data_IF_987532109546
#
_entry.id   IF_987532109546
#
_cell.length_a   1.000
_cell.length_b   1.000
_cell.length_c   1.000
_cell.angle_alpha   90.00
_cell.angle_beta   90.00
_cell.angle_gamma   90.00
#
_symmetry.space_group_name_H-M   'P 1'
#
loop_
_entity.id
_entity.type
_entity.pdbx_description
1 polymer ?
#
# COMPACT_ATOMS: atom_id res chain seq x y z
N UNK A 1 -4.13 11.48 -11.58
CA UNK A 1 -4.96 10.69 -10.37
C UNK A 1 -4.81 9.19 -10.31
N UNK A 2 -4.77 8.31 -11.45
CA UNK A 2 -4.60 6.97 -11.01
C UNK A 2 -2.97 6.32 -10.47
N UNK A 3 -2.03 7.63 -10.61
CA UNK A 3 -0.91 7.25 -10.12
C UNK A 3 -1.06 7.48 -8.42
N UNK A 4 -2.05 8.85 -7.77
CA UNK A 4 -2.23 9.04 -6.56
C UNK A 4 -2.25 8.35 -6.04
N UNK A 5 -4.02 7.29 -6.88
CA UNK A 5 -4.52 6.13 -5.74
C UNK A 5 -3.73 5.62 -5.80
N UNK A 6 -2.85 5.04 -6.55
CA UNK A 6 -2.05 3.54 -6.27
C UNK A 6 -1.19 3.59 -5.21
N UNK A 7 -0.65 5.28 -5.05
CA UNK A 7 0.05 5.39 -3.89
C UNK A 7 -0.38 5.10 -2.54
N UNK A 8 -1.53 6.04 -2.80
CA UNK A 8 -2.20 6.18 -1.48
C UNK A 8 -2.33 4.48 -0.74
N UNK A 9 -3.06 3.59 -1.67
CA UNK A 9 -3.03 2.37 -1.54
C UNK A 9 -1.57 1.95 -0.85
N UNK A 10 -1.03 1.48 -1.71
CA UNK A 10 0.39 1.06 -1.26
C UNK A 10 1.30 1.57 -0.07
N UNK A 11 0.81 2.90 0.18
CA UNK A 11 1.21 3.85 1.61
C UNK A 11 0.56 2.86 2.75
N UNK A 12 -0.79 2.81 2.97
CA UNK A 12 -1.40 1.72 3.70
C UNK A 12 -0.92 0.24 3.95
N UNK A 13 -0.30 -0.35 2.70
CA UNK A 13 0.28 -1.80 2.84
C UNK A 13 1.87 -1.54 3.23
N UNK A 14 2.04 -0.67 2.82
CA UNK A 14 3.63 -0.68 3.10
C UNK A 14 3.98 -0.06 4.83
N UNK A 15 3.22 0.48 5.46
CA UNK A 15 2.66 0.94 6.72
C UNK A 15 2.38 -0.05 7.72
N UNK A 16 2.16 -1.04 7.15
CA UNK A 16 1.90 -2.84 7.44
C UNK A 16 3.26 -3.45 7.45
N UNK A 17 4.55 -3.23 6.57
CA UNK A 17 5.49 -3.68 6.06
C UNK A 17 5.00 -4.49 4.91
N UNK A 18 4.50 -4.24 4.32
CA UNK A 18 4.12 -4.96 3.07
C UNK A 18 5.68 -5.20 2.46
N UNK A 19 5.86 -6.24 1.61
CA UNK A 19 7.48 -6.64 1.02
C UNK A 19 7.15 -6.21 -0.54
N UNK A 20 7.48 -5.12 -0.82
CA UNK A 20 7.75 -4.71 -2.40
C UNK A 20 8.90 -5.67 -3.07
N UNK A 21 9.03 -5.89 -4.14
CA UNK A 21 9.79 -6.67 -4.66
C UNK A 21 11.36 -5.58 -4.93
N UNK A 22 12.79 -6.44 -4.71
CA UNK A 22 13.83 -5.58 -4.43
C UNK A 22 13.88 -5.19 -6.05
N UNK A 23 14.69 -3.65 -5.66
CA UNK A 23 14.63 -2.80 -6.93
C UNK A 23 13.48 -2.04 -7.44
N UNK A 24 12.43 -2.50 -7.20
CA UNK A 24 11.15 -2.35 -7.90
C UNK A 24 11.02 -0.33 -7.23
N UNK A 25 9.98 -0.10 -7.79
CA UNK A 25 9.57 1.42 -7.56
C UNK A 25 9.31 1.80 -6.57
N UNK A 26 8.32 0.89 -5.87
CA UNK A 26 7.44 0.96 -4.46
C UNK A 26 9.07 0.46 -3.48
N UNK A 27 9.84 -0.55 -3.50
CA UNK A 27 10.85 -0.55 -2.77
C UNK A 27 11.86 0.26 -2.74
N UNK A 28 12.00 0.93 -3.44
CA UNK A 28 12.92 2.15 -3.68
C UNK A 28 12.34 3.40 -2.64
N UNK A 29 11.18 3.32 -3.50
CA UNK A 29 10.54 4.67 -2.77
C UNK A 29 10.69 4.94 -1.14
N UNK A 30 9.89 3.15 -0.42
CA UNK A 30 9.58 2.99 0.95
C UNK A 30 10.91 3.08 1.27
N UNK A 31 11.62 2.13 1.04
CA UNK A 31 13.35 2.18 1.70
C UNK A 31 13.84 3.53 1.90
N UNK A 32 13.54 4.64 1.72
CA UNK A 32 14.06 5.78 2.19
C UNK A 32 13.78 6.13 3.35
N UNK A 33 12.30 5.78 3.90
CA UNK A 33 12.11 6.00 5.44
C UNK A 33 12.04 4.71 6.49
N UNK A 34 12.58 5.60 7.76
CA UNK A 34 13.16 4.80 8.82
C UNK A 34 12.25 3.61 8.61
N UNK A 35 10.72 4.15 9.58
CA UNK A 35 9.70 3.39 9.58
C UNK A 35 9.35 1.84 8.74
N UNK A 36 9.59 2.21 7.87
CA UNK A 36 9.55 1.01 6.36
C UNK A 36 10.82 0.09 6.53
N UNK A 37 11.86 0.58 7.07
CA UNK A 37 12.92 0.19 6.98
C UNK A 37 13.21 -0.96 7.87
N UNK A 38 12.11 -0.39 9.24
CA UNK A 38 12.87 -1.18 10.55
C UNK A 38 11.65 -2.25 10.68
N UNK A 39 10.53 -2.04 9.98
CA UNK A 39 9.33 -2.70 9.83
C UNK A 39 9.25 -4.29 9.18
N UNK A 40 8.95 -5.51 9.94
CA UNK A 40 9.41 -6.97 9.56
C UNK A 40 8.31 -6.69 8.32
N UNK A 41 8.84 -7.49 7.17
CA UNK A 41 8.62 -7.47 5.52
C UNK A 41 8.18 -8.25 5.68
N UNK A 42 7.32 -8.45 4.85
CA UNK A 42 5.97 -9.95 4.91
C UNK A 42 4.81 -9.50 3.60
N UNK A 43 4.16 -10.17 3.49
CA UNK A 43 3.34 -10.50 2.67
C UNK A 43 1.90 -9.77 3.35
N UNK A 44 1.34 -8.77 3.16
CA UNK A 44 -0.25 -8.36 4.30
C UNK A 44 -0.89 -8.86 4.17
N UNK A 45 -1.50 -9.71 4.60
CA UNK A 45 -2.86 -10.02 4.85
C UNK A 45 -4.29 -8.79 4.92
N UNK A 46 -4.93 -9.05 3.99
CA UNK A 46 -6.29 -8.10 5.02
C UNK A 46 -6.17 -8.15 6.28
N UNK A 47 -6.67 -9.12 6.70
CA UNK A 47 -6.95 -8.91 8.24
C UNK A 47 -6.12 -7.97 9.46
N UNK A 48 -4.56 -7.83 8.45
CA UNK A 48 -4.01 -7.20 9.17
C UNK A 48 -4.56 -5.77 9.92
N UNK A 49 -5.40 -5.04 8.56
CA UNK A 49 -5.64 -3.99 8.48
C UNK A 49 -6.76 -3.70 9.90
N UNK A 50 -6.92 -2.40 10.03
CA UNK A 50 -7.86 -2.11 11.34
C UNK A 50 -9.22 -1.59 10.62
N UNK A 51 -10.59 -1.50 11.30
CA UNK A 51 -11.42 -1.38 10.25
C UNK A 51 -11.60 0.14 9.36
N UNK A 52 -10.98 1.29 10.01
CA UNK A 52 -10.60 2.51 9.40
C UNK A 52 -9.91 2.27 8.13
N UNK A 53 -8.67 1.23 8.41
CA UNK A 53 -7.59 1.26 7.02
C UNK A 53 -8.76 0.27 6.41
N UNK A 54 -9.14 -0.48 6.44
CA UNK A 54 -10.34 -1.23 5.39
C UNK A 54 -11.39 -0.10 4.63
N UNK A 55 -11.73 0.81 5.71
CA UNK A 55 -13.07 1.34 5.00
C UNK A 55 -12.02 1.71 3.72
N UNK A 56 -10.85 2.45 4.13
CA UNK A 56 -10.41 3.82 3.52
C UNK A 56 -9.77 2.43 2.08
N UNK A 57 -9.20 1.70 1.76
CA UNK A 57 -8.75 0.61 1.03
C UNK A 57 -9.62 0.33 0.13
N UNK A 58 -11.39 0.44 0.74
CA UNK A 58 -12.14 -0.34 -0.08
C UNK A 58 -12.90 1.23 -0.76
N UNK A 59 -12.87 2.02 -0.36
CA UNK A 59 -13.34 3.28 -0.93
C UNK A 59 -12.07 3.61 -2.21
N UNK A 60 -10.96 3.34 -1.89
CA UNK A 60 -9.62 3.72 -2.98
C UNK A 60 -9.67 2.79 -3.91
N UNK A 61 -9.83 1.62 -4.04
CA UNK A 61 -10.26 0.44 -4.34
C UNK A 61 -11.35 0.69 -5.97
N UNK A 62 -12.05 1.19 -4.83
CA UNK A 62 -13.99 1.50 -5.85
C UNK A 62 -13.77 2.25 -6.60
N UNK A 63 -12.99 3.32 -6.42
CA UNK A 63 -12.44 4.36 -7.42
C UNK A 63 -11.79 3.87 -8.67
N UNK A 64 -10.88 2.98 -8.23
CA UNK A 64 -9.68 2.51 -9.18
C UNK A 64 -10.75 1.58 -10.36
N UNK A 65 -11.54 1.09 -9.20
CA UNK A 65 -12.74 0.15 -10.50
C UNK A 65 -13.77 0.80 -11.23
N UNK A 66 -13.91 2.03 -10.79
CA UNK A 66 -14.92 3.17 -11.39
C UNK A 66 -14.66 3.79 -12.40
N UNK A 67 -13.06 4.13 -12.16
CA UNK A 67 -12.10 4.68 -13.68
C UNK A 67 -11.17 3.36 -14.47
N UNK A 68 -11.60 2.53 -13.94
CA UNK A 68 -11.00 1.27 -15.09
C UNK A 68 -10.01 1.09 -14.68
N UNK A 69 -9.15 1.08 -14.00
CA UNK A 69 -7.32 1.43 -13.02
C UNK A 69 -7.36 0.04 -12.71
N UNK A 70 -8.24 -0.66 -12.70
CA UNK A 70 -7.58 -2.19 -12.10
C UNK A 70 -8.27 -3.22 -12.74
#
# INVERSE_FOLDING_TARGET
FQRLLRMSINEIYARHGQMFNAGEVNDIHYQKYNWYRETNKHVVEWDEFNDIEKANLRFLISIEEEYGYR
#
